data_IF_593057698711
#
_entry.id   IF_593057698711
#
_cell.length_a   1.000
_cell.length_b   1.000
_cell.length_c   1.000
_cell.angle_alpha   90.00
_cell.angle_beta   90.00
_cell.angle_gamma   90.00
#
_symmetry.space_group_name_H-M   'P 1'
#
loop_
_entity.id
_entity.type
_entity.pdbx_description
1 polymer ?
#
# COMPACT_ATOMS: atom_id res chain seq x y z
N UNK A 1 2.20 -10.93 12.90
CA UNK A 1 0.97 -10.89 12.84
C UNK A 1 0.42 -9.66 11.52
N UNK A 2 -0.56 -10.61 10.66
CA UNK A 2 -0.95 -9.39 9.63
C UNK A 2 -2.23 -9.27 10.27
N UNK A 3 -2.58 -7.48 10.04
CA UNK A 3 -3.69 -6.85 10.34
C UNK A 3 -4.14 -6.65 8.61
N UNK A 4 -6.02 -6.87 8.33
CA UNK A 4 -6.41 -6.62 7.44
C UNK A 4 -7.41 -5.50 7.86
N UNK A 5 -7.26 -4.46 6.80
CA UNK A 5 -8.14 -3.42 7.13
C UNK A 5 -8.89 -2.59 6.07
N UNK A 6 -10.31 -2.21 6.79
CA UNK A 6 -11.03 -1.56 5.66
C UNK A 6 -11.25 -0.43 5.65
N UNK A 7 -10.88 0.75 4.78
CA UNK A 7 -11.17 2.04 5.61
C UNK A 7 -12.51 2.86 4.73
N UNK A 8 -12.75 3.90 4.69
CA UNK A 8 -13.51 4.67 4.22
C UNK A 8 -13.25 5.84 4.03
N UNK A 9 -14.58 6.51 2.95
CA UNK A 9 -14.12 8.05 2.89
C UNK A 9 -12.90 8.28 1.84
N UNK A 10 -12.22 7.73 1.27
CA UNK A 10 -10.87 8.18 0.62
C UNK A 10 -11.12 9.54 -0.33
N UNK A 11 -12.40 8.93 -1.28
CA UNK A 11 -12.58 10.44 -2.07
C UNK A 11 -13.28 11.76 -1.71
N UNK A 12 -13.47 11.68 0.10
CA UNK A 12 -13.42 12.52 0.89
C UNK A 12 -12.33 13.34 1.54
N UNK A 13 -10.76 13.06 1.15
CA UNK A 13 -9.65 13.47 1.89
C UNK A 13 -9.27 12.31 2.51
N UNK A 14 -9.17 10.78 2.31
CA UNK A 14 -8.53 10.45 2.98
C UNK A 14 -9.01 10.16 4.31
N UNK A 15 -10.25 10.24 4.84
CA UNK A 15 -10.95 10.08 6.64
C UNK A 15 -10.15 8.97 7.37
N UNK A 16 -11.11 8.32 6.26
CA UNK A 16 -10.79 6.63 7.18
C UNK A 16 -8.98 5.89 7.23
N UNK A 17 -8.55 6.41 6.24
CA UNK A 17 -7.14 6.18 6.62
C UNK A 17 -6.09 6.95 7.87
N UNK A 18 -6.71 8.50 7.84
CA UNK A 18 -5.89 9.14 8.61
C UNK A 18 -6.45 8.82 9.78
N UNK A 19 -7.76 8.35 10.29
CA UNK A 19 -8.11 8.26 11.54
C UNK A 19 -7.76 7.05 12.03
N UNK A 20 -7.14 5.48 11.01
CA UNK A 20 -6.31 4.45 11.26
C UNK A 20 -5.07 4.74 11.73
N UNK A 21 -4.59 5.77 11.00
CA UNK A 21 -3.31 6.15 10.82
C UNK A 21 -3.04 6.90 12.34
N UNK A 22 -3.67 7.69 13.32
CA UNK A 22 -4.04 8.19 13.98
C UNK A 22 -4.54 7.87 15.82
N UNK A 23 -5.17 6.22 15.23
CA UNK A 23 -5.72 5.36 16.35
C UNK A 23 -5.60 4.15 15.95
N UNK A 24 -4.64 3.87 14.99
CA UNK A 24 -4.25 2.29 15.20
C UNK A 24 -4.42 1.07 16.15
N UNK A 25 -4.49 0.43 16.42
CA UNK A 25 -4.81 -1.09 17.46
C UNK A 25 -3.37 -1.30 17.51
N UNK A 26 -2.20 -0.80 16.44
CA UNK A 26 -1.12 -1.15 16.74
C UNK A 26 -0.37 -0.18 16.68
N UNK A 27 0.44 0.42 17.78
CA UNK A 27 1.32 1.86 17.50
C UNK A 27 2.10 1.48 16.00
N UNK A 28 2.22 2.60 15.77
CA UNK A 28 2.83 2.64 13.92
C UNK A 28 4.12 1.92 14.20
N UNK A 29 5.30 2.71 15.08
CA UNK A 29 6.59 2.09 15.06
C UNK A 29 6.68 0.60 15.28
N UNK A 30 4.83 -0.42 15.53
CA UNK A 30 5.49 -1.58 15.93
C UNK A 30 5.03 -2.19 14.49
N UNK A 31 4.48 -1.53 13.68
CA UNK A 31 3.96 -2.01 11.82
C UNK A 31 4.95 -2.16 11.50
N UNK A 32 5.09 -2.63 10.34
CA UNK A 32 6.72 -2.82 9.99
C UNK A 32 6.73 -2.63 8.62
N UNK A 33 5.31 -2.89 7.76
CA UNK A 33 4.85 -2.61 6.22
C UNK A 33 3.50 -2.57 6.24
N UNK A 34 2.61 -1.51 5.22
CA UNK A 34 1.64 -1.59 4.80
C UNK A 34 1.75 -1.24 3.23
N UNK A 35 0.48 -2.80 3.01
CA UNK A 35 0.23 -3.05 1.91
C UNK A 35 -0.96 -2.05 1.19
N UNK A 36 -1.52 -1.24 0.45
CA UNK A 36 -2.94 -0.94 -0.08
C UNK A 36 -3.08 -1.44 -1.58
N UNK A 37 -4.30 -1.63 -1.34
CA UNK A 37 -5.00 -1.78 -2.69
C UNK A 37 -6.30 -1.44 -2.81
N UNK A 38 -6.46 -1.12 -3.98
CA UNK A 38 -7.87 0.25 -4.62
C UNK A 38 -8.34 -0.47 -5.74
N UNK A 39 -9.21 0.52 -6.47
CA UNK A 39 -9.72 0.12 -7.84
C UNK A 39 -8.23 -1.02 -8.76
N UNK A 40 -8.66 -2.15 -9.28
CA UNK A 40 -7.64 -3.01 -9.95
C UNK A 40 -8.91 -3.44 -10.79
N UNK A 41 -8.14 -3.39 -12.40
CA UNK A 41 -8.94 -3.45 -13.47
C UNK A 41 -9.55 -4.88 -13.73
N UNK A 42 -10.42 -5.86 -13.40
CA UNK A 42 -10.79 -6.63 -13.79
C UNK A 42 -10.69 -7.29 -15.45
N UNK A 43 -9.71 -7.47 -16.14
CA UNK A 43 -9.45 -7.30 -17.40
C UNK A 43 -8.03 -8.97 -17.48
N UNK A 44 -7.76 -9.07 -16.73
CA UNK A 44 -7.06 -10.40 -17.00
C UNK A 44 -5.72 -10.31 -16.15
N UNK A 45 -5.24 -11.25 -16.35
CA UNK A 45 -3.53 -11.99 -15.92
C UNK A 45 -2.75 -10.88 -16.17
N UNK A 46 -2.00 -9.84 -15.22
CA UNK A 46 -1.12 -8.85 -15.78
C UNK A 46 0.21 -9.41 -15.56
N UNK A 47 1.45 -8.80 -16.34
CA UNK A 47 2.47 -9.01 -16.61
C UNK A 47 3.45 -7.98 -16.00
N UNK A 48 2.86 -7.00 -15.37
CA UNK A 48 3.35 -6.00 -15.23
C UNK A 48 2.84 -5.46 -13.52
N UNK A 49 3.51 -4.97 -12.59
CA UNK A 49 2.98 -4.64 -11.17
C UNK A 49 3.40 -2.77 -11.23
N UNK A 50 2.78 -2.12 -10.80
CA UNK A 50 3.11 -0.81 -10.42
C UNK A 50 2.99 -0.38 -8.76
N UNK A 51 4.11 -0.51 -8.22
CA UNK A 51 4.37 -0.34 -6.86
C UNK A 51 4.36 1.00 -6.18
N UNK A 52 3.51 2.05 -5.86
CA UNK A 52 3.75 3.53 -5.59
C UNK A 52 4.19 3.27 -3.93
N UNK A 53 5.88 3.74 -4.38
CA UNK A 53 6.35 4.13 -3.22
C UNK A 53 7.15 2.90 -2.43
N UNK A 54 7.53 1.97 -3.29
CA UNK A 54 7.77 0.34 -2.55
C UNK A 54 9.18 0.27 -2.68
N UNK A 55 9.78 1.11 -3.74
CA UNK A 55 11.25 1.95 -3.91
C UNK A 55 11.77 2.49 -2.84
N UNK A 56 11.20 3.44 -2.09
CA UNK A 56 11.64 3.65 -1.11
C UNK A 56 11.86 3.44 0.85
N UNK A 57 11.37 2.19 0.54
CA UNK A 57 11.85 1.56 1.29
C UNK A 57 13.14 0.22 1.44
N UNK A 58 13.16 0.10 2.52
CA UNK A 58 14.69 -1.15 2.87
C UNK A 58 13.93 -2.76 2.44
N UNK A 59 12.72 -2.86 2.22
CA UNK A 59 12.47 -3.93 1.46
C UNK A 59 12.03 -4.24 0.05
N UNK A 60 12.68 -3.20 -1.17
CA UNK A 60 12.65 -2.92 -1.68
C UNK A 60 13.22 -4.36 -2.93
N UNK A 61 14.24 -4.82 -2.36
CA UNK A 61 14.77 -6.00 -2.99
C UNK A 61 14.21 -7.17 -2.66
N UNK A 62 13.36 -7.49 -1.72
CA UNK A 62 12.62 -8.27 -1.34
C UNK A 62 11.42 -8.64 -2.57
N UNK A 63 11.16 -7.54 -2.61
CA UNK A 63 9.38 -6.84 -3.56
C UNK A 63 10.22 -7.64 -4.98
N UNK A 64 11.18 -6.98 -5.22
CA UNK A 64 11.62 -7.29 -6.71
C UNK A 64 11.68 -9.05 -6.96
N UNK A 65 12.37 -9.47 -5.94
CA UNK A 65 12.41 -10.94 -5.72
C UNK A 65 11.36 -11.36 -6.04
N UNK A 66 10.46 -10.96 -5.45
CA UNK A 66 8.75 -11.62 -5.51
C UNK A 66 8.03 -11.54 -6.89
N UNK A 67 8.06 -10.16 -7.20
CA UNK A 67 8.01 -9.80 -8.09
C UNK A 67 8.23 -10.60 -9.52
N UNK A 68 9.50 -11.05 -9.75
CA UNK A 68 10.08 -12.20 -10.30
C UNK A 68 9.91 -13.32 -10.54
N UNK A 69 9.27 -13.93 -8.50
CA UNK A 69 8.64 -15.35 -8.85
C UNK A 69 7.62 -15.17 -9.04
N UNK A 70 6.61 -14.34 -9.02
CA UNK A 70 5.39 -13.91 -9.98
C UNK A 70 5.03 -14.20 -11.34
N UNK A 71 6.52 -13.61 -11.99
CA UNK A 71 6.45 -13.50 -13.20
C UNK A 71 5.91 -11.84 -13.72
N UNK A 72 5.94 -10.98 -12.75
CA UNK A 72 5.40 -9.63 -13.01
C UNK A 72 6.85 -8.72 -13.19
N UNK A 73 6.48 -7.68 -14.11
CA UNK A 73 7.94 -6.56 -14.28
C UNK A 73 7.38 -5.38 -13.71
N UNK A 74 8.24 -5.28 -12.61
CA UNK A 74 7.76 -3.67 -11.50
C UNK A 74 8.09 -2.68 -12.61
N UNK A 75 6.99 -2.02 -13.12
CA UNK A 75 6.75 -0.76 -14.06
C UNK A 75 6.75 0.34 -13.25
N UNK A 76 8.12 1.21 -13.13
CA UNK A 76 7.91 2.84 -12.87
C UNK A 76 6.90 3.02 -12.81
N UNK A 77 6.15 4.41 -11.92
CA UNK A 77 5.53 5.19 -11.71
C UNK A 77 5.55 6.59 -13.42
N UNK A 78 5.10 6.49 -14.19
CA UNK A 78 5.28 6.83 -15.45
C UNK A 78 5.19 8.73 -15.14
N UNK A 79 4.35 9.01 -14.74
CA UNK A 79 4.17 10.61 -13.50
C UNK A 79 4.48 10.77 -12.20
N UNK A 80 5.72 10.71 -11.80
CA UNK A 80 5.89 10.82 -10.80
C UNK A 80 5.39 12.46 -10.06
N UNK A 81 5.73 13.46 -11.26
CA UNK A 81 5.19 14.95 -10.91
C UNK A 81 4.09 15.05 -10.42
N UNK A 82 3.09 13.81 -10.87
CA UNK A 82 1.39 14.14 -10.89
C UNK A 82 0.93 14.12 -9.23
N UNK A 83 2.26 13.31 -8.18
CA UNK A 83 1.95 12.91 -7.06
C UNK A 83 0.82 11.88 -6.14
N UNK A 84 0.49 11.05 -7.17
CA UNK A 84 -0.23 9.53 -7.07
C UNK A 84 -0.29 9.52 -5.77
N UNK A 85 0.72 9.09 -5.74
CA UNK A 85 1.16 8.87 -4.11
C UNK A 85 0.83 9.69 -2.88
N UNK A 86 1.09 10.68 -2.99
CA UNK A 86 0.26 11.10 -1.93
C UNK A 86 -1.95 11.69 -1.78
N UNK A 87 -2.23 11.25 -2.71
CA UNK A 87 -3.38 11.08 -2.90
C UNK A 87 -4.04 9.76 -2.50
N UNK A 88 -3.86 9.17 -2.26
CA UNK A 88 -4.55 7.34 -1.53
C UNK A 88 -4.35 7.30 -0.25
N UNK A 89 -4.84 6.33 0.42
CA UNK A 89 -4.60 5.74 1.47
C UNK A 89 -3.90 5.24 2.05
N UNK A 90 -2.78 5.09 1.77
CA UNK A 90 -0.88 4.59 2.18
C UNK A 90 -0.45 5.93 2.55
N UNK A 91 -0.85 6.66 2.13
CA UNK A 91 0.22 8.41 2.60
C UNK A 91 -0.17 8.62 3.63
N UNK A 92 -1.77 8.64 3.89
CA UNK A 92 -2.06 8.58 6.08
C UNK A 92 -1.12 7.41 6.36
N UNK A 93 -0.61 6.68 5.99
CA UNK A 93 -0.12 5.82 7.27
C UNK A 93 1.37 5.93 6.86
N UNK A 94 2.18 6.43 5.50
CA UNK A 94 3.45 6.70 5.77
C UNK A 94 3.81 8.26 6.74
N UNK A 95 2.28 8.90 6.38
CA UNK A 95 2.50 9.85 7.25
C UNK A 95 2.92 10.10 8.98
N UNK A 96 2.59 8.87 9.58
CA UNK A 96 2.63 8.28 11.09
C UNK A 96 3.71 7.36 10.77
N UNK A 97 4.46 6.93 9.93
CA UNK A 97 6.31 6.68 9.46
C UNK A 97 5.38 5.16 9.36
N UNK A 98 4.71 5.00 8.59
CA UNK A 98 4.88 3.02 8.58
C UNK A 98 5.22 2.83 7.00
N UNK A 99 6.27 2.37 7.29
CA UNK A 99 6.52 2.38 5.53
C UNK A 99 5.35 1.63 4.64
N UNK A 100 4.31 2.13 3.72
CA UNK A 100 3.39 2.16 2.97
C UNK A 100 3.61 2.23 1.46
N UNK A 101 3.12 1.37 0.58
CA UNK A 101 2.80 1.53 -0.90
C UNK A 101 1.99 1.02 -1.47
N UNK A 102 1.25 1.74 -2.45
CA UNK A 102 -0.02 0.87 -3.23
C UNK A 102 0.09 -0.11 -4.27
N UNK A 103 -0.11 -1.35 -4.29
CA UNK A 103 -0.09 -2.16 -5.30
C UNK A 103 -1.07 -2.36 -6.55
N UNK A 104 -0.92 -2.24 -8.19
CA UNK A 104 -1.77 -1.79 -8.99
C UNK A 104 -1.06 -2.90 -10.33
N UNK A 105 -2.24 -3.31 -11.25
CA UNK A 105 -1.46 -3.93 -12.47
C UNK A 105 -0.95 -2.64 -12.90
N UNK A 106 0.34 -3.05 -13.89
CA UNK A 106 0.94 -2.27 -15.13
C UNK A 106 -0.35 -2.38 -16.58
N UNK A 107 0.44 -2.00 -17.61
CA UNK A 107 -0.36 -1.87 -19.10
C UNK A 107 0.40 -3.26 -20.01
N UNK A 108 0.58 -4.39 -19.25
CA UNK A 108 0.86 -5.33 -19.85
C UNK A 108 0.04 -6.85 -19.48
N UNK A 109 -0.50 -7.64 -20.27
CA UNK A 109 -1.67 -8.07 -19.81
C UNK A 109 -0.96 -9.90 -20.58
N UNK A 110 -1.17 -10.86 -20.32
CA UNK A 110 -1.21 -12.34 -20.70
C UNK A 110 -1.84 -12.31 -21.93
N UNK A 111 -1.04 -12.29 -23.10
CA UNK A 111 -1.55 -12.48 -24.18
C UNK A 111 -2.09 -11.23 -25.18
N UNK A 112 -1.80 -10.03 -24.52
CA UNK A 112 -2.08 -8.78 -25.04
C UNK A 112 -0.60 -7.98 -25.43
N UNK A 113 -0.59 -6.85 -25.88
CA UNK A 113 0.56 -6.46 -26.04
C UNK A 113 -0.06 -4.77 -25.04
N UNK A 114 0.87 -3.96 -25.00
CA UNK A 114 1.09 -2.45 -24.16
C UNK A 114 0.17 -1.77 -24.48
N UNK A 115 -0.38 -1.72 -25.81
CA UNK A 115 -1.03 -0.74 -26.64
C UNK A 115 -2.76 -1.03 -26.17
N UNK A 116 -2.79 -2.56 -25.78
CA UNK A 116 -4.01 -2.92 -25.43
C UNK A 116 -4.26 -2.42 -23.95
N UNK A 117 -3.61 -3.13 -23.17
CA UNK A 117 -3.48 -2.51 -22.32
C UNK A 117 -4.11 -0.92 -21.43
N UNK A 118 -3.19 -0.09 -22.27
CA UNK A 118 -3.27 1.30 -22.39
C UNK A 118 -4.76 1.61 -22.92
N UNK A 119 -5.51 0.94 -23.90
CA UNK A 119 -6.65 1.15 -24.58
C UNK A 119 -7.44 0.77 -23.60
N UNK A 120 -7.42 -0.51 -22.90
CA UNK A 120 -8.58 -0.85 -21.10
C UNK A 120 -8.67 -0.09 -20.34
N UNK A 121 -7.42 0.66 -19.75
CA UNK A 121 -7.19 1.89 -18.89
C UNK A 121 -8.10 2.91 -19.31
N UNK A 122 -7.77 3.16 -20.21
CA UNK A 122 -8.32 4.57 -21.22
C UNK A 122 -9.94 4.77 -21.37
N UNK A 123 -10.45 3.20 -21.64
CA UNK A 123 -11.80 3.30 -21.73
C UNK A 123 -12.53 3.36 -20.30
N UNK A 124 -11.93 2.48 -19.54
CA UNK A 124 -12.48 2.49 -17.74
C UNK A 124 -12.29 3.79 -17.39
N UNK A 125 -11.02 4.85 -17.67
CA UNK A 125 -11.21 6.35 -17.00
C UNK A 125 -12.62 7.09 -17.64
N UNK A 126 -12.73 6.50 -18.82
CA UNK A 126 -13.40 7.62 -19.93
C UNK A 126 -14.84 6.69 -19.93
N UNK A 127 -15.36 5.58 -19.12
CA UNK A 127 -16.63 5.46 -19.48
C UNK A 127 -16.91 4.48 -17.80
N UNK A 128 -16.54 4.40 -16.96
CA UNK A 128 -16.96 3.86 -15.80
C UNK A 128 -16.40 4.21 -14.19
N UNK A 129 -14.70 4.78 -14.35
CA UNK A 129 -14.11 5.57 -13.64
C UNK A 129 -15.18 6.68 -12.40
N UNK A 130 -15.84 6.37 -11.60
CA UNK A 130 -16.49 7.09 -10.73
C UNK A 130 -17.82 7.48 -11.67
N UNK A 131 -18.24 6.83 -12.50
CA UNK A 131 -19.19 6.40 -13.27
C UNK A 131 -20.84 5.28 -12.72
N UNK A 132 -21.85 5.49 -12.80
CA UNK A 132 -22.60 4.49 -12.66
C UNK A 132 -22.78 3.51 -13.35
N UNK A 133 -22.12 3.58 -14.17
CA UNK A 133 -21.80 2.47 -15.70
C UNK A 133 -20.76 1.35 -15.04
N UNK A 134 -19.89 1.70 -13.42
CA UNK A 134 -19.19 0.77 -13.37
C UNK A 134 -19.97 -0.04 -12.90
N UNK A 135 -20.54 -1.54 -13.02
CA UNK A 135 -21.30 -2.46 -13.04
C UNK A 135 -20.36 -3.79 -13.02
N UNK A 136 -20.69 -4.85 -12.07
CA UNK A 136 -20.05 -6.30 -12.73
C UNK A 136 -20.88 -6.49 -13.85
N UNK A 137 -19.90 -6.66 -14.82
CA UNK A 137 -19.72 -7.80 -16.29
C UNK A 137 -19.48 -9.34 -16.26
N UNK A 138 -20.19 -9.64 -16.53
CA UNK A 138 -20.23 -11.52 -16.96
C UNK A 138 -18.59 -11.84 -17.44
N UNK A 139 -18.15 -10.75 -18.77
CA UNK A 139 -17.07 -10.88 -19.30
C UNK A 139 -15.63 -10.20 -18.37
N UNK A 140 -15.76 -9.86 -17.76
CA UNK A 140 -14.75 -9.36 -16.66
C UNK A 140 -14.00 -10.36 -15.74
N UNK A 141 -12.58 -10.40 -16.10
CA UNK A 141 -11.92 -11.75 -15.90
C UNK A 141 -10.91 -10.90 -14.20
N UNK A 142 -11.26 -11.64 -13.26
CA UNK A 142 -10.62 -11.69 -11.98
C UNK A 142 -9.39 -12.20 -11.95
N UNK A 143 -8.57 -12.98 -13.08
CA UNK A 143 -7.17 -13.70 -12.34
C UNK A 143 -6.17 -12.50 -11.82
N UNK A 144 -6.61 -11.52 -12.39
CA UNK A 144 -5.29 -10.36 -11.99
C UNK A 144 -5.79 -10.17 -10.43
N UNK A 145 -6.73 -10.01 -9.84
CA UNK A 145 -7.32 -9.78 -8.22
C UNK A 145 -6.56 -11.05 -8.07
N UNK A 146 -6.56 -11.97 -8.40
CA UNK A 146 -5.99 -13.52 -7.63
C UNK A 146 -4.55 -13.71 -7.38
N UNK A 147 -3.83 -13.34 -8.30
CA UNK A 147 -2.72 -12.94 -8.78
C UNK A 147 -2.01 -12.37 -7.75
N UNK A 148 -2.45 -10.45 -7.77
CA UNK A 148 -2.11 -9.68 -7.23
C UNK A 148 -2.48 -9.59 -5.56
N UNK A 149 -3.76 -10.04 -5.40
CA UNK A 149 -3.67 -10.60 -4.01
C UNK A 149 -2.77 -11.79 -3.51
N UNK A 150 -2.49 -12.76 -4.00
CA UNK A 150 -1.54 -13.65 -3.24
C UNK A 150 -0.35 -12.69 -3.42
N UNK A 151 0.94 -12.47 -4.67
CA UNK A 151 1.60 -11.53 -4.24
C UNK A 151 1.71 -10.85 -3.28
N UNK A 152 0.38 -9.47 -2.92
CA UNK A 152 0.78 -9.08 -1.58
C UNK A 152 1.04 -9.95 -0.56
N UNK A 153 0.10 -10.66 -0.58
CA UNK A 153 -0.69 -12.22 0.55
C UNK A 153 1.46 -12.35 1.05
N UNK A 154 2.07 -12.95 -0.42
CA UNK A 154 3.50 -13.47 0.00
C UNK A 154 4.35 -12.30 0.64
N UNK A 155 4.23 -10.85 0.01
CA UNK A 155 5.01 -9.82 0.27
C UNK A 155 4.63 -9.90 1.97
N UNK A 156 3.53 -9.59 2.57
CA UNK A 156 2.51 -9.27 3.96
C UNK A 156 3.08 -11.11 4.98
N UNK A 157 3.61 -11.79 4.57
CA UNK A 157 4.29 -12.70 5.16
C UNK A 157 5.64 -12.54 5.09
N UNK A 158 6.35 -12.42 4.58
CA UNK A 158 7.94 -11.92 4.03
C UNK A 158 7.81 -10.91 5.19
N UNK A 159 7.19 -9.73 4.72
CA UNK A 159 7.76 -8.61 5.24
C UNK A 159 7.37 -8.98 7.57
N UNK A 160 6.25 -9.52 7.52
CA UNK A 160 5.91 -10.09 9.23
C UNK A 160 6.96 -10.87 9.43
N UNK A 161 8.04 -11.47 8.92
CA UNK A 161 8.77 -12.59 9.18
C UNK A 161 10.45 -12.10 9.47
N UNK A 162 10.60 -11.04 8.90
CA UNK A 162 11.70 -10.15 9.09
C UNK A 162 11.87 -9.99 10.31
N UNK A 163 13.35 -10.16 10.65
CA UNK A 163 13.80 -9.53 12.17
C UNK A 163 14.04 -8.89 12.58
N UNK A 164 13.96 -7.81 11.50
CA UNK A 164 14.03 -6.64 11.73
C UNK A 164 12.68 -5.56 10.86
N UNK A 165 12.52 -4.55 11.70
CA UNK A 165 11.10 -3.54 11.43
C UNK A 165 11.38 -3.09 10.19
N UNK A 166 10.72 -3.06 8.87
CA UNK A 166 11.17 -2.31 7.57
C UNK A 166 11.08 -1.03 7.90
N UNK A 167 12.17 -0.15 6.99
CA UNK A 167 12.30 1.20 7.31
C UNK A 167 11.93 1.96 5.99
N UNK A 168 11.89 3.50 6.32
CA UNK A 168 11.95 4.18 5.22
C UNK A 168 13.91 3.90 4.56
N UNK A 169 14.05 4.65 3.17
CA UNK A 169 15.20 4.93 3.40
C UNK A 169 15.77 6.48 3.94
N UNK A 170 16.94 6.07 4.16
CA UNK A 170 17.67 7.39 4.72
C UNK A 170 17.36 8.25 3.97
N UNK A 171 16.66 9.30 4.84
CA UNK A 171 16.94 10.64 3.81
C UNK A 171 15.32 10.70 3.43
N UNK A 172 14.65 9.64 2.94
CA UNK A 172 13.13 9.70 2.75
C UNK A 172 12.30 10.94 4.05
N UNK A 173 11.31 11.30 3.46
CA UNK A 173 10.41 12.39 4.02
C UNK A 173 9.83 11.85 5.41
N UNK A 174 9.69 10.76 5.18
CA UNK A 174 8.98 10.06 6.07
C UNK A 174 9.86 8.88 7.31
N UNK A 175 11.19 9.10 6.84
CA UNK A 175 11.97 8.67 8.08
C UNK A 175 12.14 9.22 9.40
N UNK A 176 12.06 10.87 9.32
CA UNK A 176 12.20 11.16 10.90
C UNK A 176 11.19 10.90 11.32
N UNK A 177 9.70 10.52 11.14
CA UNK A 177 8.72 9.92 11.75
C UNK A 177 8.97 8.58 12.26
N UNK A 178 9.07 7.75 11.30
CA UNK A 178 9.68 6.25 11.32
C UNK A 178 10.33 6.18 12.70
N UNK A 179 11.62 7.00 12.87
CA UNK A 179 12.25 6.57 13.69
C UNK A 179 11.64 7.53 14.91
N UNK A 180 11.03 8.82 14.82
CA UNK A 180 10.23 9.23 16.23
C UNK A 180 8.96 8.08 16.85
N UNK A 181 8.39 7.75 15.73
CA UNK A 181 7.31 6.54 16.42
C UNK A 181 7.89 5.27 17.23
N UNK A 182 9.08 5.02 16.70
CA UNK A 182 9.87 3.99 17.70
C UNK A 182 10.44 4.31 18.88
N UNK A 183 10.39 5.61 18.66
CA UNK A 183 11.30 5.74 19.98
C UNK A 183 9.98 6.17 21.25
N UNK A 184 8.77 6.60 20.63
CA UNK A 184 7.70 6.16 22.08
C UNK A 184 7.94 4.99 22.27
N UNK A 185 7.56 4.07 21.52
CA UNK A 185 7.70 2.47 22.09
C UNK A 185 8.75 2.20 22.92
N UNK A 186 10.41 2.47 22.64
CA UNK A 186 11.05 2.25 23.41
C UNK A 186 11.32 2.76 24.86
N UNK A 187 10.49 3.69 25.08
CA UNK A 187 10.21 4.72 26.58
C UNK A 187 9.18 3.77 27.53
N UNK A 188 9.98 3.83 28.49
CA UNK A 188 8.88 2.75 29.80
C UNK A 188 7.86 3.92 30.13
N UNK A 189 6.78 3.09 30.29
CA UNK A 189 5.32 3.84 30.76
C UNK A 189 6.02 4.76 31.66
N UNK A 190 5.94 5.99 32.18
CA UNK A 190 5.77 6.85 33.21
C UNK A 190 5.50 6.79 34.21
N UNK A 191 6.45 6.30 35.17
CA UNK A 191 5.17 5.93 36.69
C UNK A 191 4.68 7.04 36.90
N UNK A 192 3.16 6.44 36.80
CA UNK A 192 2.42 7.17 37.46
C UNK A 192 2.48 8.05 38.63
N UNK A 193 2.12 9.32 38.45
CA UNK A 193 1.85 10.00 39.84
C UNK A 193 0.69 9.32 40.90
N UNK A 194 0.81 8.95 41.58
CA UNK A 194 0.26 8.35 42.72
C UNK A 194 -0.40 9.59 43.42
N UNK A 195 -1.42 10.41 42.85
CA UNK A 195 -2.12 11.60 43.97
C UNK A 195 -2.16 10.80 45.12
N UNK A 196 -1.41 11.21 45.92
CA UNK A 196 -1.76 10.60 47.63
C UNK A 196 -3.16 11.62 47.64
N UNK A 197 -4.42 11.06 47.67
CA UNK A 197 -5.50 11.64 48.14
C UNK A 197 -5.23 11.96 50.12
N UNK A 198 -5.06 12.82 50.44
CA UNK A 198 -4.60 13.27 51.78
C UNK A 198 -6.12 12.78 52.31
N UNK A 199 -6.73 11.77 53.64
CA UNK A 199 -8.12 12.05 54.00
C UNK A 199 -8.22 13.14 54.92
#
# INVERSE_FOLDING_TARGET
>A
MILFAAVTAEEQGLLGSEYLGKHSPVAPGKISLSLKYDALAPIGDPEEVELSGAERTTFYADIEAEAKAFGLTIRPDPHPEAGYYYRSDHFSLARVGIPSFSISEGLKFKGHDEAWGESQQREYLERRYHQPSDEYAPEMDFSGHAKLAMFGYQLGVQAASQPNLIAWLPGDEFDAERQRSQLIIRKPPRKGMTHRLKR
#
